data_IF_040286092714
#
_entry.id   IF_040286092714
#
_cell.length_a   1.000
_cell.length_b   1.000
_cell.length_c   1.000
_cell.angle_alpha   90.00
_cell.angle_beta   90.00
_cell.angle_gamma   90.00
#
_symmetry.space_group_name_H-M   'P 1'
#
loop_
_entity.id
_entity.type
_entity.pdbx_description
1 polymer ?
#
# COMPACT_ATOMS: atom_id res chain seq x y z
N UNK A 1 32.36 12.53 13.17
CA UNK A 1 31.47 14.15 12.91
C UNK A 1 30.89 13.90 11.79
N UNK A 2 31.11 13.17 10.68
CA UNK A 2 30.54 12.39 9.98
C UNK A 2 28.97 12.03 10.27
N UNK A 3 29.23 10.97 11.18
CA UNK A 3 28.24 10.10 11.55
C UNK A 3 26.98 11.24 12.38
N UNK A 4 27.42 12.02 13.10
CA UNK A 4 26.29 12.90 13.73
C UNK A 4 25.86 13.69 12.84
N UNK A 5 26.18 14.55 11.48
CA UNK A 5 26.19 15.18 10.51
C UNK A 5 25.07 14.66 9.82
N UNK A 6 25.28 13.23 9.85
CA UNK A 6 23.94 12.16 9.08
C UNK A 6 22.66 12.41 10.26
N UNK A 7 23.06 11.79 11.53
CA UNK A 7 22.06 11.63 12.34
C UNK A 7 20.77 13.29 12.32
N UNK A 8 21.73 14.16 12.46
CA UNK A 8 21.43 15.23 12.59
C UNK A 8 20.53 15.64 11.08
N UNK A 9 20.85 15.39 10.03
CA UNK A 9 20.66 15.68 8.66
C UNK A 9 19.00 14.75 8.63
N UNK A 10 19.17 13.46 9.41
CA UNK A 10 17.72 12.97 9.70
C UNK A 10 16.97 13.00 10.51
N UNK A 11 17.37 13.26 11.63
CA UNK A 11 16.43 14.17 12.54
C UNK A 11 16.05 15.33 11.62
N UNK A 12 16.59 16.62 11.23
CA UNK A 12 16.24 17.20 10.51
C UNK A 12 14.98 17.46 9.65
N UNK A 13 15.10 15.98 9.02
CA UNK A 13 14.14 15.41 7.32
C UNK A 13 13.06 14.99 8.44
N UNK A 14 13.59 14.28 9.12
CA UNK A 14 12.27 13.08 9.83
C UNK A 14 11.19 14.25 10.94
N UNK A 15 11.97 14.99 11.26
CA UNK A 15 10.98 15.65 12.32
C UNK A 15 10.86 17.30 12.24
N UNK A 16 11.64 17.68 10.92
CA UNK A 16 11.35 19.44 10.31
C UNK A 16 9.69 19.91 10.37
N UNK A 17 9.61 20.95 10.05
CA UNK A 17 8.55 21.64 9.48
C UNK A 17 8.49 21.27 7.74
N UNK A 18 9.42 21.38 7.56
CA UNK A 18 9.76 21.03 5.74
C UNK A 18 9.61 19.13 5.66
N UNK A 19 9.17 18.73 6.50
CA UNK A 19 8.89 17.15 6.15
C UNK A 19 6.93 17.10 6.36
N UNK A 20 6.63 17.89 6.58
CA UNK A 20 5.07 18.08 6.34
C UNK A 20 4.63 18.37 5.04
N UNK A 21 4.83 19.71 4.56
CA UNK A 21 4.72 19.85 3.33
C UNK A 21 5.17 19.00 2.31
N UNK A 22 6.55 18.76 2.53
CA UNK A 22 6.97 17.29 1.61
C UNK A 22 5.79 16.12 1.58
N UNK A 23 5.09 15.68 2.50
CA UNK A 23 4.43 14.40 2.70
C UNK A 23 2.78 14.67 1.70
N UNK A 24 2.27 16.06 1.90
CA UNK A 24 1.38 16.99 1.71
C UNK A 24 1.41 16.93 0.27
N UNK A 25 2.64 17.45 -0.64
CA UNK A 25 2.69 17.48 -1.74
C UNK A 25 2.62 15.96 -2.42
N UNK A 26 3.29 15.21 -1.74
CA UNK A 26 3.90 13.95 -1.78
C UNK A 26 2.40 12.72 -1.98
N UNK A 27 1.23 13.02 -1.31
CA UNK A 27 -0.05 12.26 -1.13
C UNK A 27 -1.01 13.20 -2.14
N UNK A 28 -0.63 14.93 -2.28
CA UNK A 28 -1.66 15.35 -3.77
C UNK A 28 -0.99 14.77 -4.56
N UNK A 29 0.21 14.86 -5.41
CA UNK A 29 0.34 14.30 -6.24
C UNK A 29 -0.07 13.06 -6.89
N UNK A 30 0.02 11.66 -5.54
CA UNK A 30 -0.22 10.65 -5.72
C UNK A 30 -1.96 10.42 -5.74
N UNK A 31 -2.89 11.48 -5.06
CA UNK A 31 -4.17 11.68 -5.12
C UNK A 31 -4.63 12.33 -6.87
N UNK A 32 -3.67 13.10 -6.73
CA UNK A 32 -4.01 13.57 -8.35
C UNK A 32 -3.66 12.46 -9.48
N UNK A 33 -3.00 11.85 -9.70
CA UNK A 33 -2.46 10.42 -10.42
C UNK A 33 -4.13 9.61 -10.05
N UNK A 34 -4.60 9.03 -9.02
CA UNK A 34 -5.68 8.51 -8.87
C UNK A 34 -6.89 8.83 -9.74
N UNK A 35 -7.24 10.10 -9.71
CA UNK A 35 -8.07 11.30 -10.88
C UNK A 35 -8.70 10.50 -11.81
N UNK A 36 -7.64 10.32 -12.85
CA UNK A 36 -8.35 9.29 -14.23
C UNK A 36 -8.49 8.11 -14.29
N UNK A 37 -7.76 7.26 -13.09
CA UNK A 37 -8.09 6.01 -12.79
C UNK A 37 -9.22 5.75 -12.48
N UNK A 38 -9.61 6.48 -11.37
CA UNK A 38 -10.96 6.77 -10.80
C UNK A 38 -12.26 6.54 -11.71
N UNK A 39 -11.52 7.99 -12.54
CA UNK A 39 -12.67 8.51 -13.94
C UNK A 39 -13.17 7.46 -14.64
N UNK A 40 -12.12 6.45 -15.10
CA UNK A 40 -12.00 5.48 -15.88
C UNK A 40 -13.06 4.20 -15.14
N UNK A 41 -12.85 4.21 -14.13
CA UNK A 41 -13.16 3.03 -13.53
C UNK A 41 -15.02 3.21 -13.33
N UNK A 42 -14.90 4.52 -12.88
CA UNK A 42 -16.51 5.29 -12.70
C UNK A 42 -17.04 5.39 -13.69
N UNK A 43 -16.57 5.68 -14.80
CA UNK A 43 -17.68 5.51 -16.48
C UNK A 43 -17.81 4.39 -16.51
N UNK A 44 -17.26 2.92 -15.95
CA UNK A 44 -17.65 1.97 -16.32
C UNK A 44 -19.42 1.45 -15.85
N UNK A 45 -19.99 0.74 -16.45
CA UNK A 45 -21.80 0.86 -15.61
C UNK A 45 -22.14 -0.10 -14.54
N UNK A 46 -20.59 -0.58 -13.68
CA UNK A 46 -20.79 -0.64 -12.19
C UNK A 46 -19.90 0.00 -11.70
N UNK A 47 -19.06 0.78 -12.14
CA UNK A 47 -17.91 1.70 -10.90
C UNK A 47 -17.74 1.98 -10.19
N UNK A 48 -19.42 3.20 -9.77
CA UNK A 48 -19.27 3.48 -8.30
C UNK A 48 -19.39 2.53 -7.16
N UNK A 49 -20.23 0.86 -7.73
CA UNK A 49 -20.08 0.10 -6.80
C UNK A 49 -18.85 -0.77 -6.87
N UNK A 50 -18.33 -1.06 -8.12
CA UNK A 50 -16.55 -1.57 -7.90
C UNK A 50 -15.76 -0.32 -6.61
N UNK A 51 -15.85 1.13 -7.15
CA UNK A 51 -14.88 1.62 -6.49
C UNK A 51 -15.48 1.33 -4.48
N UNK A 52 -16.65 1.33 -4.14
CA UNK A 52 -17.41 1.42 -3.30
C UNK A 52 -17.19 -0.05 -2.34
N UNK A 53 -16.67 -1.01 -3.51
CA UNK A 53 -16.38 -2.36 -2.80
C UNK A 53 -14.73 -2.28 -2.51
N UNK A 54 -13.88 -1.82 -3.40
CA UNK A 54 -12.64 -1.54 -3.07
C UNK A 54 -12.56 -0.83 -1.77
N UNK A 55 -13.12 0.31 -1.83
CA UNK A 55 -12.62 1.55 -0.22
C UNK A 55 -12.98 0.32 1.00
N UNK A 56 -14.14 -0.10 0.61
CA UNK A 56 -14.98 -0.72 1.78
C UNK A 56 -13.72 -1.98 2.78
N UNK A 57 -13.70 -3.04 1.26
CA UNK A 57 -12.49 -3.81 1.39
C UNK A 57 -11.16 -3.16 1.89
N UNK A 58 -10.67 -2.15 1.45
CA UNK A 58 -9.50 -1.99 1.71
C UNK A 58 -9.81 -1.58 3.56
N UNK A 59 -10.47 -1.01 3.77
CA UNK A 59 -10.97 -0.28 5.01
C UNK A 59 -10.74 -1.61 6.20
N UNK A 60 -12.03 -2.41 5.35
CA UNK A 60 -11.93 -3.57 6.62
C UNK A 60 -10.94 -4.57 7.12
N UNK A 61 -9.66 -3.89 5.70
CA UNK A 61 -8.27 -5.03 5.88
C UNK A 61 -7.43 -4.59 6.71
N UNK A 62 -7.47 -3.02 6.51
CA UNK A 62 -7.04 -2.01 7.69
C UNK A 62 -7.22 -2.34 8.67
N UNK A 63 -8.36 -2.27 8.86
CA UNK A 63 -8.85 -1.86 10.36
C UNK A 63 -8.67 -3.13 11.36
N UNK A 64 -9.15 -4.40 10.25
CA UNK A 64 -8.80 -5.73 10.76
C UNK A 64 -7.20 -6.05 11.66
N UNK A 65 -6.39 -5.71 10.57
CA UNK A 65 -5.02 -5.95 10.74
C UNK A 65 -4.61 -5.40 11.61
N UNK A 66 -4.83 -3.93 11.96
CA UNK A 66 -4.41 -2.95 13.18
C UNK A 66 -5.34 -3.80 14.19
N UNK A 67 -6.07 -3.90 14.31
CA UNK A 67 -6.95 -4.54 15.60
C UNK A 67 -5.87 -5.42 15.99
N UNK A 68 -5.87 -6.59 14.82
CA UNK A 68 -4.78 -7.91 15.25
C UNK A 68 -3.48 -7.43 15.82
N UNK A 69 -2.63 -6.48 15.03
CA UNK A 69 -1.41 -5.96 15.95
C UNK A 69 -1.41 -5.94 17.01
N UNK A 70 -2.64 -4.64 17.14
CA UNK A 70 -3.17 -4.22 18.57
C UNK A 70 -3.06 -5.07 19.80
N UNK A 71 -3.62 -6.26 19.96
CA UNK A 71 -4.07 -7.30 20.21
C UNK A 71 -3.45 -8.22 20.49
N UNK A 72 -2.36 -8.53 19.37
CA UNK A 72 -1.63 -9.48 19.15
C UNK A 72 -0.58 -8.83 19.60
N UNK A 73 0.61 -9.61 20.96
CA UNK A 73 1.85 -8.89 21.45
C UNK A 73 2.75 -8.97 20.80
N UNK A 74 2.86 -10.09 19.15
CA UNK A 74 3.79 -10.32 18.63
C UNK A 74 4.23 -9.65 17.75
N UNK A 75 5.66 -9.22 17.78
CA UNK A 75 6.79 -8.22 16.94
C UNK A 75 6.09 -9.11 15.70
N UNK A 76 5.78 -8.66 14.62
CA UNK A 76 6.12 -9.23 13.29
C UNK A 76 6.74 -8.66 11.96
N UNK A 77 7.71 -7.97 13.05
CA UNK A 77 9.46 -7.23 12.24
C UNK A 77 10.18 -8.22 11.36
N UNK A 78 10.10 -9.55 11.44
CA UNK A 78 11.01 -10.84 10.89
C UNK A 78 10.13 -10.89 9.96
N UNK A 79 8.94 -10.68 9.46
CA UNK A 79 8.32 -10.83 8.18
C UNK A 79 8.42 -9.76 6.70
N UNK A 80 9.16 -8.58 7.51
CA UNK A 80 9.55 -7.55 7.01
C UNK A 80 10.72 -8.31 5.27
N UNK A 81 11.51 -8.65 5.30
CA UNK A 81 12.28 -9.32 4.56
C UNK A 81 11.68 -10.41 3.47
N UNK A 82 10.94 -10.98 4.22
CA UNK A 82 10.37 -12.01 3.22
C UNK A 82 9.06 -11.35 2.18
N UNK A 83 8.78 -10.72 2.67
CA UNK A 83 7.62 -9.55 2.41
C UNK A 83 8.42 -8.77 1.20
N UNK A 84 9.01 -8.22 1.68
CA UNK A 84 9.97 -7.41 0.46
C UNK A 84 10.21 -7.92 -0.44
N UNK A 85 11.03 -9.39 -0.43
CA UNK A 85 11.01 -10.29 -1.69
C UNK A 85 10.05 -10.62 -2.23
N UNK A 86 8.80 -10.85 -2.00
CA UNK A 86 7.71 -11.20 -2.34
C UNK A 86 7.11 -9.97 -3.41
N UNK A 87 7.03 -8.89 -2.72
CA UNK A 87 7.00 -7.65 -3.63
C UNK A 87 8.16 -7.53 -5.21
N UNK A 88 9.09 -7.68 -4.42
CA UNK A 88 10.22 -7.57 -5.41
C UNK A 88 9.37 -8.76 -6.98
N UNK A 89 9.31 -10.08 -6.21
CA UNK A 89 9.29 -10.99 -6.99
C UNK A 89 7.90 -10.34 -8.23
N UNK A 90 6.61 -10.22 -7.37
CA UNK A 90 5.60 -9.92 -7.79
C UNK A 90 5.70 -8.66 -8.85
N UNK A 91 5.99 -7.74 -8.02
CA UNK A 91 6.66 -6.45 -9.08
C UNK A 91 7.74 -6.84 -10.88
N UNK A 92 8.32 -7.94 -10.42
CA UNK A 92 9.39 -8.34 -12.06
C UNK A 92 7.95 -9.09 -12.40
N UNK A 93 7.37 -10.26 -11.92
CA UNK A 93 6.46 -10.69 -12.33
C UNK A 93 5.14 -9.95 -13.65
N UNK A 94 4.75 -8.94 -12.76
CA UNK A 94 3.84 -8.12 -13.20
C UNK A 94 4.55 -7.47 -14.54
N UNK A 95 5.50 -6.88 -14.47
CA UNK A 95 6.30 -6.47 -15.64
C UNK A 95 6.38 -7.30 -16.97
N UNK A 96 6.89 -8.71 -16.33
CA UNK A 96 6.88 -10.02 -17.62
C UNK A 96 5.51 -10.00 -17.98
N UNK A 97 4.38 -9.97 -17.21
CA UNK A 97 3.29 -10.12 -17.78
C UNK A 97 2.33 -8.91 -19.07
N UNK A 98 3.10 -7.68 -18.60
CA UNK A 98 2.87 -6.90 -19.71
C UNK A 98 3.15 -7.38 -20.85
N UNK A 99 4.36 -7.85 -21.35
CA UNK A 99 4.59 -8.82 -22.30
C UNK A 99 4.17 -9.85 -22.48
N UNK A 100 3.82 -10.84 -21.50
CA UNK A 100 2.99 -11.91 -22.17
C UNK A 100 1.35 -11.85 -22.26
N UNK A 101 1.03 -10.84 -21.52
CA UNK A 101 -0.27 -10.21 -21.72
C UNK A 101 -1.36 -11.65 -21.68
N UNK A 102 -1.17 -12.19 -20.09
CA UNK A 102 -2.16 -13.37 -20.02
C UNK A 102 -2.90 -12.34 -18.84
N UNK A 103 -4.14 -12.82 -18.72
CA UNK A 103 -5.02 -11.99 -18.22
C UNK A 103 -5.47 -12.94 -16.71
N UNK A 104 -5.55 -14.19 -16.54
CA UNK A 104 -5.60 -15.15 -15.91
C UNK A 104 -4.18 -15.06 -14.82
N UNK A 105 -3.05 -14.62 -15.39
CA UNK A 105 -1.58 -14.29 -14.29
C UNK A 105 -1.78 -13.12 -14.17
N UNK A 106 -2.18 -12.28 -14.41
CA UNK A 106 -2.55 -10.80 -13.83
C UNK A 106 -3.67 -10.61 -12.71
N UNK A 107 -4.64 -11.40 -13.12
CA UNK A 107 -5.26 -11.75 -11.65
C UNK A 107 -5.03 -12.22 -10.51
N UNK A 108 -4.21 -13.22 -10.77
CA UNK A 108 -3.74 -13.87 -9.75
C UNK A 108 -2.71 -13.07 -9.13
N UNK A 109 -1.44 -12.24 -9.84
CA UNK A 109 -0.92 -11.46 -9.07
C UNK A 109 -1.77 -10.24 -8.42
N UNK A 110 -2.41 -9.75 -8.69
CA UNK A 110 -3.35 -8.64 -8.43
C UNK A 110 -3.80 -9.29 -6.85
N UNK A 111 -4.13 -10.56 -6.73
CA UNK A 111 -4.52 -11.35 -5.48
C UNK A 111 -3.49 -11.48 -4.80
N UNK A 112 -1.82 -12.27 -5.50
CA UNK A 112 -1.16 -12.40 -4.30
C UNK A 112 -0.28 -10.79 -3.93
N UNK A 113 -0.69 -9.80 -4.61
CA UNK A 113 -0.07 -8.40 -4.01
C UNK A 113 -1.36 -7.58 -2.83
N UNK A 114 -2.18 -8.15 -3.02
CA UNK A 114 -3.24 -7.67 -2.17
C UNK A 114 -3.07 -8.73 -0.71
N UNK A 115 -2.29 -9.61 -0.91
CA UNK A 115 -2.00 -10.81 0.06
C UNK A 115 -0.75 -9.59 0.90
N UNK A 116 0.30 -9.73 -0.12
CA UNK A 116 1.35 -9.26 0.66
C UNK A 116 1.57 -7.85 0.85
N UNK A 117 0.48 -6.78 0.72
CA UNK A 117 -0.10 -5.57 0.72
C UNK A 117 -0.33 -5.61 2.38
N UNK A 118 -1.61 -6.46 2.19
CA UNK A 118 -2.09 -6.90 3.73
C UNK A 118 -1.21 -7.15 5.12
N UNK A 119 -0.01 -8.71 4.42
CA UNK A 119 1.13 -8.59 5.19
C UNK A 119 1.47 -7.23 5.71
N UNK A 120 2.15 -6.30 4.72
CA UNK A 120 3.26 -5.24 5.17
C UNK A 120 2.54 -3.86 5.81
N UNK A 121 1.01 -4.10 5.97
CA UNK A 121 0.27 -3.16 6.55
C UNK A 121 0.76 -3.62 8.03
N UNK A 122 -0.13 -5.26 8.26
CA UNK A 122 0.18 -5.75 9.07
C UNK A 122 1.87 -5.49 9.98
N UNK A 123 2.95 -5.64 9.43
CA UNK A 123 4.46 -5.50 9.34
C UNK A 123 4.65 -3.89 9.85
N UNK A 124 4.08 -3.15 9.01
CA UNK A 124 4.43 -1.61 9.81
C UNK A 124 3.38 -1.34 10.56
N UNK A 125 2.31 -1.54 10.94
CA UNK A 125 1.60 -1.31 12.19
C UNK A 125 2.55 -2.20 13.71
N UNK A 126 3.03 -3.20 12.94
CA UNK A 126 3.54 -3.95 14.71
C UNK A 126 4.95 -3.15 14.67
N UNK A 127 5.26 -2.62 13.79
CA UNK A 127 6.76 -1.88 13.94
C UNK A 127 6.47 -0.36 14.82
N UNK A 128 5.15 0.29 14.47
CA UNK A 128 4.48 1.28 14.86
C UNK A 128 4.57 1.12 16.54
N UNK A 129 3.16 -0.37 16.99
CA UNK A 129 3.27 -0.47 18.27
C UNK A 129 4.47 -0.55 18.84
N UNK A 130 5.43 -1.60 18.74
CA UNK A 130 6.79 -1.63 19.07
C UNK A 130 7.82 -1.03 19.04
N UNK A 131 7.45 0.63 18.57
CA UNK A 131 8.40 1.37 18.71
C UNK A 131 9.54 1.43 17.80
N UNK A 132 9.82 0.17 16.81
CA UNK A 132 10.65 0.00 15.65
C UNK A 132 10.92 1.00 14.64
N UNK A 133 9.27 1.76 14.45
CA UNK A 133 9.80 2.82 13.79
C UNK A 133 9.37 4.60 14.70
N UNK A 134 10.18 5.29 14.66
CA UNK A 134 10.14 6.25 15.62
C UNK A 134 9.70 7.58 14.51
N UNK A 135 10.18 7.26 13.62
CA UNK A 135 10.02 8.48 12.68
C UNK A 135 8.33 8.48 12.08
N UNK A 136 7.81 9.75 12.86
CA UNK A 136 6.24 9.72 12.27
C UNK A 136 6.26 10.16 11.08
N UNK A 137 7.25 10.97 10.49
CA UNK A 137 7.15 11.55 9.15
C UNK A 137 7.17 9.91 8.34
N UNK A 138 7.72 9.00 8.22
CA UNK A 138 8.13 7.82 7.30
C UNK A 138 6.71 6.43 7.83
N UNK A 139 6.29 6.53 9.14
CA UNK A 139 5.38 5.75 9.09
C UNK A 139 4.07 5.63 8.49
N UNK A 140 3.35 7.27 8.52
CA UNK A 140 2.31 7.54 7.79
C UNK A 140 2.25 7.07 6.22
N UNK A 141 3.68 7.49 5.49
CA UNK A 141 4.15 7.42 4.56
C UNK A 141 3.90 5.78 3.63
N UNK A 142 4.83 5.05 4.59
CA UNK A 142 4.97 3.60 4.35
C UNK A 142 3.46 2.98 4.90
N UNK A 143 2.47 3.38 5.54
CA UNK A 143 1.19 2.89 5.32
C UNK A 143 0.40 3.64 4.25
N UNK A 144 0.74 4.74 4.13
CA UNK A 144 0.00 5.54 3.02
C UNK A 144 -0.07 4.28 1.62
N UNK A 145 0.74 4.26 1.24
CA UNK A 145 1.44 3.34 0.32
C UNK A 145 0.70 2.07 0.02
N UNK A 146 1.39 1.70 1.07
CA UNK A 146 0.39 0.16 1.35
C UNK A 146 -1.25 -0.56 0.91
N UNK A 147 -1.64 0.98 1.83
CA UNK A 147 -3.33 0.94 1.32
C UNK A 147 -3.74 1.54 0.53
N UNK A 148 -2.90 2.55 -0.25
CA UNK A 148 -3.18 2.45 -1.59
C UNK A 148 -2.70 1.49 -2.31
N UNK A 149 -1.95 1.08 -2.44
CA UNK A 149 -1.46 -0.24 -3.53
C UNK A 149 -2.81 -0.74 -3.39
N UNK A 150 -3.18 -1.69 -1.91
CA UNK A 150 -3.94 -2.40 -1.66
C UNK A 150 -5.51 -1.96 -2.38
N UNK A 151 -6.03 -0.78 -1.91
CA UNK A 151 -7.13 -0.08 -2.67
C UNK A 151 -6.92 -0.31 -4.37
N UNK A 152 -5.75 -0.02 -5.08
CA UNK A 152 -5.38 0.00 -6.51
C UNK A 152 -5.71 -1.94 -7.14
N UNK A 153 -5.19 -2.30 -6.45
CA UNK A 153 -4.97 -3.82 -6.79
C UNK A 153 -6.69 -4.61 -6.65
N UNK A 154 -7.55 -3.93 -4.82
CA UNK A 154 -8.80 -4.48 -4.34
C UNK A 154 -9.89 -3.83 -6.06
N UNK A 155 -9.19 -2.75 -6.30
CA UNK A 155 -10.22 -2.26 -7.29
C UNK A 155 -10.29 -2.68 -8.83
N UNK A 156 -8.91 -3.41 -9.22
CA UNK A 156 -8.62 -4.09 -10.51
C UNK A 156 -9.41 -5.31 -9.93
N UNK A 157 -9.39 -5.96 -8.67
CA UNK A 157 -10.35 -7.22 -8.58
C UNK A 157 -11.38 -7.10 -8.64
N UNK A 158 -12.40 -6.04 -8.01
CA UNK A 158 -13.31 -5.76 -7.96
C UNK A 158 -13.94 -5.71 -9.91
N UNK A 159 -13.49 -5.52 -10.37
CA UNK A 159 -13.52 -4.66 -12.13
C UNK A 159 -13.30 -6.00 -12.38
N UNK A 160 -12.36 -7.08 -12.46
CA UNK A 160 -13.01 -8.51 -12.85
C UNK A 160 -13.99 -8.55 -12.95
N UNK A 161 -14.08 -9.54 -11.44
CA UNK A 161 -15.34 -10.11 -10.98
C UNK A 161 -16.52 -9.27 -10.76
N UNK A 162 -16.85 -8.03 -11.33
CA UNK A 162 -18.23 -7.54 -11.25
C UNK A 162 -18.52 -7.46 -12.85
N UNK A 163 -17.48 -7.00 -13.80
CA UNK A 163 -17.53 -6.29 -14.96
C UNK A 163 -16.73 -7.73 -15.75
N UNK A 164 -15.98 -8.93 -15.46
CA UNK A 164 -15.70 -9.91 -16.07
C UNK A 164 -16.73 -10.72 -16.57
N UNK A 165 -17.81 -11.14 -15.82
CA UNK A 165 -19.26 -11.80 -16.67
C UNK A 165 -19.55 -11.20 -17.90
N UNK A 166 -19.84 -10.25 -18.12
CA UNK A 166 -20.27 -9.27 -19.46
C UNK A 166 -18.97 -9.73 -20.68
#
# INVERSE_FOLDING_TARGET
HLWIRRQRQMCIRDSSAKGLPAIFAFTGVWGASIGPMLSFYLAMDNGPTMVLQALAGTALVFFSLSAYALNTKKDFSYMGGFLMTGLIVAVVAMIANIFLAIPALSLTLSAVVVMIMAGLILFDTSRIIHGGETNYIRAPVGLYLNIFNLFIHLLHLSAVFTGGDD
#
